data_IF_213996299396
#
_entry.id   IF_213996299396
#
_cell.length_a   1.000
_cell.length_b   1.000
_cell.length_c   1.000
_cell.angle_alpha   90.00
_cell.angle_beta   90.00
_cell.angle_gamma   90.00
#
_symmetry.space_group_name_H-M   'P 1'
#
loop_
_entity.id
_entity.type
_entity.pdbx_description
1 polymer ?
#
# COMPACT_ATOMS: atom_id res chain seq x y z
N UNK A 1 6.52 14.45 -3.34
CA UNK A 1 7.22 13.25 -2.75
C UNK A 1 7.50 13.14 -1.00
N UNK A 2 8.74 13.54 -0.58
CA UNK A 2 8.76 13.71 0.71
C UNK A 2 6.99 13.40 1.46
N UNK A 3 6.38 14.09 1.39
CA UNK A 3 5.00 14.59 1.65
C UNK A 3 4.59 12.96 1.74
N UNK A 4 4.60 12.67 0.81
CA UNK A 4 3.81 11.16 0.66
C UNK A 4 4.53 10.07 1.58
N UNK A 5 5.76 10.25 1.04
CA UNK A 5 6.75 8.78 2.12
C UNK A 5 6.40 9.48 3.44
N UNK A 6 6.31 10.48 4.42
CA UNK A 6 5.38 10.48 5.45
C UNK A 6 4.48 10.34 5.51
N UNK A 7 3.39 10.24 4.86
CA UNK A 7 2.07 10.11 5.83
C UNK A 7 2.16 8.48 5.25
N UNK A 8 2.65 7.96 4.25
CA UNK A 8 2.23 6.43 3.80
C UNK A 8 3.35 5.71 5.13
N UNK A 9 4.28 5.89 5.67
CA UNK A 9 5.41 5.58 6.62
C UNK A 9 4.47 5.82 7.94
N UNK A 10 3.51 6.39 8.11
CA UNK A 10 2.93 6.71 9.46
C UNK A 10 1.34 5.44 8.87
N UNK A 11 1.26 5.48 7.68
CA UNK A 11 -0.29 5.01 7.72
C UNK A 11 -0.01 3.16 7.90
N UNK A 12 1.18 2.85 7.05
CA UNK A 12 1.50 1.32 7.38
C UNK A 12 1.73 0.95 8.81
N UNK A 13 2.49 2.19 9.53
CA UNK A 13 2.88 1.41 10.72
C UNK A 13 1.61 1.63 11.74
N UNK A 14 0.86 2.72 11.45
CA UNK A 14 0.00 2.36 12.42
C UNK A 14 -1.04 1.61 12.29
N UNK A 15 -1.49 0.89 10.88
CA UNK A 15 -2.21 0.19 10.47
C UNK A 15 -1.86 -1.60 11.35
N UNK A 16 -0.56 -1.33 11.15
CA UNK A 16 0.25 -2.94 11.65
C UNK A 16 0.14 -2.88 13.51
N UNK A 17 0.52 -1.60 13.73
CA UNK A 17 0.66 -1.63 15.39
C UNK A 17 -0.75 -1.24 15.81
N UNK A 18 -1.63 -0.70 15.63
CA UNK A 18 -2.77 -0.92 16.11
C UNK A 18 -3.61 -1.94 15.93
N UNK A 19 -3.57 -2.93 14.74
CA UNK A 19 -3.87 -4.14 14.96
C UNK A 19 -3.24 -5.10 15.97
N UNK A 20 -1.95 -4.72 16.33
CA UNK A 20 -1.53 -5.79 17.12
C UNK A 20 -1.98 -5.25 18.89
N UNK A 21 -1.96 -3.73 18.58
CA UNK A 21 -2.74 -3.33 20.20
C UNK A 21 -4.74 -4.06 20.50
N UNK A 22 -5.16 -4.34 19.12
CA UNK A 22 -6.53 -4.89 19.63
C UNK A 22 -6.42 -6.12 19.69
N UNK A 23 -5.57 -6.93 18.90
CA UNK A 23 -5.91 -8.19 19.49
C UNK A 23 -4.96 -8.56 21.09
N UNK A 24 -3.85 -7.67 21.22
CA UNK A 24 -3.45 -7.87 22.83
C UNK A 24 -4.74 -7.19 23.63
N UNK A 25 -5.57 -6.20 23.26
CA UNK A 25 -6.91 -5.40 24.34
C UNK A 25 -7.67 -7.06 23.61
N UNK A 26 -7.78 -7.61 23.04
CA UNK A 26 -8.76 -8.98 23.19
C UNK A 26 -8.06 -10.45 24.11
N UNK A 27 -6.98 -10.31 23.91
CA UNK A 27 -6.12 -11.20 25.09
C UNK A 27 -5.65 -11.06 26.36
N UNK A 28 -6.66 -10.02 26.66
CA UNK A 28 -6.44 -9.32 28.33
C UNK A 28 -5.31 -8.44 28.65
N UNK A 29 -4.41 -8.24 27.93
CA UNK A 29 -3.06 -7.83 27.68
C UNK A 29 -2.31 -8.18 28.34
N UNK A 30 -2.65 -10.28 28.56
CA UNK A 30 -1.76 -10.65 28.72
C UNK A 30 -0.20 -10.81 27.99
N UNK A 31 0.31 -9.78 27.54
CA UNK A 31 1.82 -9.82 26.39
C UNK A 31 1.81 -11.04 25.26
N UNK A 32 0.57 -11.44 24.78
CA UNK A 32 0.01 -12.50 23.86
C UNK A 32 0.78 -11.70 22.67
N UNK A 33 1.65 -12.15 21.48
CA UNK A 33 1.85 -11.66 20.35
C UNK A 33 0.82 -12.48 19.25
N UNK A 34 0.18 -10.87 18.49
CA UNK A 34 -0.49 -11.93 17.54
C UNK A 34 0.70 -11.70 16.03
N UNK A 35 1.99 -10.78 16.19
CA UNK A 35 2.76 -10.93 15.24
C UNK A 35 4.00 -12.06 15.16
N UNK A 36 4.31 -12.36 15.18
CA UNK A 36 5.92 -12.73 14.59
C UNK A 36 6.80 -12.11 14.49
N UNK A 37 8.03 -11.75 15.43
CA UNK A 37 9.04 -10.74 15.67
C UNK A 37 10.10 -10.80 14.54
N UNK A 38 9.90 -11.67 13.83
CA UNK A 38 10.99 -11.64 11.99
C UNK A 38 9.89 -11.17 10.93
N UNK A 39 8.81 -11.47 11.31
CA UNK A 39 8.14 -11.27 10.39
C UNK A 39 7.79 -9.64 10.20
N UNK A 40 7.55 -8.70 11.46
CA UNK A 40 7.24 -7.79 11.61
C UNK A 40 8.81 -6.67 11.64
N UNK A 41 9.51 -7.47 11.66
CA UNK A 41 11.19 -6.83 11.52
C UNK A 41 11.11 -6.73 10.02
N UNK A 42 11.03 -8.18 9.35
CA UNK A 42 11.42 -7.64 8.50
C UNK A 42 9.89 -6.91 7.20
N UNK A 43 9.06 -7.29 7.65
CA UNK A 43 7.45 -6.00 7.38
C UNK A 43 8.52 -4.65 6.94
N UNK A 44 9.42 -4.05 7.97
CA UNK A 44 9.64 -2.64 8.10
C UNK A 44 10.69 -2.83 7.12
N UNK A 45 11.36 -3.28 7.22
CA UNK A 45 13.05 -3.17 6.77
C UNK A 45 13.17 -3.66 4.77
N UNK A 46 12.58 -4.91 4.84
CA UNK A 46 12.63 -5.41 3.59
C UNK A 46 11.10 -5.42 2.74
N UNK A 47 10.15 -5.59 3.26
CA UNK A 47 8.20 -5.70 2.45
C UNK A 47 7.94 -4.34 1.85
N UNK A 48 8.47 -3.33 2.86
CA UNK A 48 7.29 -1.61 2.79
C UNK A 48 8.33 -0.85 2.82
N UNK A 49 9.46 -0.88 3.04
CA UNK A 49 10.53 -0.12 2.61
C UNK A 49 10.86 0.00 1.24
N UNK A 50 11.46 -0.65 0.63
CA UNK A 50 11.80 -0.36 -0.62
C UNK A 50 11.01 0.04 -1.20
N UNK A 51 9.64 -0.13 -1.83
CA UNK A 51 8.92 0.66 -2.74
C UNK A 51 8.94 1.79 -2.51
N UNK A 52 9.10 2.74 -1.35
CA UNK A 52 8.23 3.95 -0.61
C UNK A 52 9.98 4.53 -1.14
N UNK A 53 10.75 3.84 -0.77
CA UNK A 53 11.93 4.60 -0.90
C UNK A 53 12.38 5.19 -2.34
N UNK A 54 12.28 3.99 -3.19
CA UNK A 54 12.11 3.87 -4.30
C UNK A 54 10.97 5.03 -5.13
N UNK A 55 10.33 5.16 -4.91
CA UNK A 55 9.05 6.37 -5.15
C UNK A 55 9.77 7.54 -4.62
N UNK A 56 10.06 7.87 -3.38
CA UNK A 56 10.70 9.22 -2.89
C UNK A 56 11.91 9.34 -3.63
N UNK A 57 12.78 8.78 -3.94
CA UNK A 57 13.84 9.08 -4.85
C UNK A 57 13.66 9.37 -6.34
N UNK A 58 13.08 8.49 -7.30
CA UNK A 58 13.01 8.10 -8.65
C UNK A 58 11.32 9.01 -9.23
N UNK A 59 10.28 8.76 -7.98
CA UNK A 59 9.28 9.38 -8.97
C UNK A 59 9.05 10.88 -8.95
N UNK A 60 8.65 11.42 -9.95
CA UNK A 60 9.17 12.80 -10.11
C UNK A 60 7.44 13.62 -11.04
N UNK A 61 7.09 14.45 -10.20
CA UNK A 61 5.62 14.94 -10.58
C UNK A 61 6.05 15.60 -12.16
N UNK A 62 7.25 16.04 -12.43
CA UNK A 62 7.42 16.98 -13.66
C UNK A 62 8.95 16.54 -13.90
N UNK A 63 9.42 16.59 -15.23
CA UNK A 63 10.70 16.39 -15.93
C UNK A 63 11.48 17.97 -15.20
N UNK A 64 12.54 17.67 -15.34
CA UNK A 64 13.22 19.05 -14.57
C UNK A 64 13.77 20.10 -14.96
N UNK A 65 13.43 19.60 -16.65
CA UNK A 65 13.26 21.01 -17.34
C UNK A 65 11.88 21.94 -17.60
N UNK A 66 11.09 21.03 -17.25
CA UNK A 66 9.52 21.87 -16.88
C UNK A 66 9.71 22.39 -15.41
N UNK A 67 9.83 21.81 -14.21
CA UNK A 67 9.92 22.54 -13.48
C UNK A 67 11.16 23.82 -13.72
N UNK A 68 12.33 23.70 -13.88
CA UNK A 68 12.89 25.53 -13.91
C UNK A 68 12.48 26.54 -14.69
N UNK A 69 11.37 26.09 -15.90
CA UNK A 69 10.55 27.11 -16.72
C UNK A 69 9.57 27.25 -15.91
N UNK A 70 8.80 26.48 -14.94
CA UNK A 70 7.55 27.24 -14.35
C UNK A 70 8.17 27.35 -12.88
N UNK A 71 8.54 28.48 -12.46
CA UNK A 71 8.75 28.57 -11.05
C UNK A 71 7.83 28.58 -9.86
N UNK A 72 6.50 28.99 -10.72
CA UNK A 72 5.14 29.12 -10.23
C UNK A 72 4.84 27.65 -9.30
N UNK A 73 5.74 26.14 -9.65
CA UNK A 73 5.31 25.17 -9.01
C UNK A 73 5.80 25.26 -7.77
N UNK A 74 6.61 26.25 -7.64
CA UNK A 74 7.61 25.94 -5.95
C UNK A 74 6.65 26.84 -5.39
N UNK A 75 5.55 27.56 -5.59
CA UNK A 75 4.60 28.41 -4.68
C UNK A 75 3.73 27.57 -3.94
N UNK A 76 3.66 26.52 -4.70
CA UNK A 76 2.55 25.21 -4.33
C UNK A 76 3.43 25.03 -2.62
N UNK A 77 4.54 24.01 -2.44
CA UNK A 77 5.65 23.89 -1.81
C UNK A 77 5.45 24.74 -0.44
N UNK A 78 6.04 25.96 -1.25
CA UNK A 78 5.88 27.22 -0.10
C UNK A 78 4.74 27.70 0.69
N UNK A 79 3.78 27.63 -0.08
CA UNK A 79 2.16 27.89 0.92
C UNK A 79 1.67 26.06 1.46
N UNK A 80 2.65 24.78 1.35
CA UNK A 80 2.35 24.43 2.09
C UNK A 80 1.26 23.37 1.70
N UNK A 81 0.61 23.33 -0.04
CA UNK A 81 0.01 22.86 -0.23
C UNK A 81 -0.58 21.10 -0.88
N UNK A 82 1.06 20.60 -0.37
CA UNK A 82 1.29 19.74 -0.81
C UNK A 82 1.45 18.54 0.54
N UNK A 83 1.80 19.08 1.70
CA UNK A 83 1.28 18.73 3.02
C UNK A 83 0.55 19.53 3.90
N UNK A 84 -0.52 19.03 4.40
CA UNK A 84 -1.24 19.80 5.45
C UNK A 84 -1.28 18.87 6.65
N UNK A 85 -1.44 19.14 7.67
CA UNK A 85 -1.76 18.62 9.24
C UNK A 85 -2.96 17.58 9.28
N UNK A 86 -3.66 18.63 8.62
CA UNK A 86 -5.66 17.48 7.90
C UNK A 86 -5.17 16.26 7.06
N UNK A 87 -4.13 16.31 6.19
CA UNK A 87 -4.07 15.70 5.07
C UNK A 87 -3.39 14.78 6.02
N UNK A 88 -1.91 14.72 7.33
CA UNK A 88 -1.62 13.73 8.13
C UNK A 88 -2.58 13.10 8.57
N UNK A 89 -3.60 13.60 9.29
CA UNK A 89 -4.41 13.08 10.00
C UNK A 89 -5.04 12.34 9.92
N UNK A 90 -5.63 12.24 8.46
CA UNK A 90 -6.74 11.86 7.29
C UNK A 90 -6.10 10.48 7.47
N UNK A 91 -4.79 10.26 6.99
CA UNK A 91 -4.03 8.96 6.58
C UNK A 91 -3.75 8.38 7.62
N UNK A 92 -4.12 8.64 9.06
CA UNK A 92 -4.00 8.31 10.60
C UNK A 92 -4.90 7.62 10.53
N UNK A 93 -6.07 8.49 10.64
CA UNK A 93 -7.39 8.12 11.42
C UNK A 93 -7.90 7.22 10.00
N UNK A 94 -7.38 6.84 9.35
CA UNK A 94 -8.32 5.62 7.86
C UNK A 94 -7.50 4.35 8.11
N UNK A 95 -5.73 4.94 9.00
CA UNK A 95 -5.17 3.81 8.86
C UNK A 95 -5.50 3.11 10.27
N UNK A 96 -6.10 3.87 11.37
CA UNK A 96 -6.62 2.69 12.07
C UNK A 96 -8.02 2.58 12.31
N UNK A 97 -8.87 3.32 11.37
CA UNK A 97 -10.32 2.63 10.93
C UNK A 97 -10.38 1.41 10.04
N UNK A 98 -9.13 1.41 9.01
CA UNK A 98 -9.09 -0.16 8.52
C UNK A 98 -8.61 -1.16 9.16
N UNK A 99 -7.70 -0.78 10.30
CA UNK A 99 -6.89 -1.88 11.01
C UNK A 99 -8.38 -2.31 12.06
N UNK A 100 -9.25 -1.49 12.69
CA UNK A 100 -10.60 -2.06 13.38
C UNK A 100 -11.54 -2.68 12.45
N UNK A 101 -11.55 -2.56 11.77
CA UNK A 101 -12.78 -3.67 10.64
C UNK A 101 -11.99 -4.42 10.23
N UNK A 102 -10.20 -4.71 9.69
CA UNK A 102 -9.32 -5.82 9.69
C UNK A 102 -9.72 -6.66 10.90
N UNK A 103 -9.54 -6.16 12.05
CA UNK A 103 -9.18 -7.36 12.82
C UNK A 103 -10.57 -7.61 13.44
N UNK A 104 -11.76 -7.07 13.23
CA UNK A 104 -12.74 -7.45 13.86
C UNK A 104 -13.25 -8.96 12.34
N UNK A 105 -12.61 -8.59 11.32
CA UNK A 105 -12.63 -9.49 10.38
C UNK A 105 -12.15 -10.93 10.57
N UNK A 106 -10.92 -10.58 11.22
CA UNK A 106 -9.81 -11.64 11.25
C UNK A 106 -10.81 -12.61 12.73
N UNK A 107 -11.11 -11.85 13.99
CA UNK A 107 -11.81 -11.83 14.83
C UNK A 107 -12.61 -13.18 14.95
N UNK A 108 -14.10 -12.95 13.46
CA UNK A 108 -15.27 -13.23 13.43
C UNK A 108 -14.58 -14.45 12.57
N UNK A 109 -14.04 -14.46 11.42
CA UNK A 109 -13.06 -15.77 10.53
C UNK A 109 -12.64 -16.95 11.54
N UNK A 110 -11.46 -16.39 12.76
CA UNK A 110 -11.65 -17.26 14.17
C UNK A 110 -12.68 -17.63 14.94
N UNK A 111 -13.50 -16.84 15.21
CA UNK A 111 -14.63 -17.70 15.59
C UNK A 111 -15.71 -18.35 14.86
N UNK A 112 -15.61 -18.19 13.60
CA UNK A 112 -17.11 -18.83 12.98
C UNK A 112 -16.38 -20.29 11.85
N UNK A 113 -14.91 -20.86 12.35
CA UNK A 113 -14.26 -21.83 12.46
C UNK A 113 -14.80 -23.38 12.42
N UNK A 114 -15.77 -23.28 13.80
CA UNK A 114 -16.29 -24.22 14.45
C UNK A 114 -15.39 -25.38 15.61
N UNK A 115 -15.26 -26.12 15.96
CA UNK A 115 -14.40 -26.88 16.65
C UNK A 115 -13.23 -27.56 15.98
N UNK A 116 -13.39 -27.89 14.73
CA UNK A 116 -12.57 -28.64 14.28
C UNK A 116 -11.70 -27.57 13.38
N UNK A 117 -11.80 -26.08 13.16
CA UNK A 117 -10.94 -25.20 12.63
C UNK A 117 -10.52 -24.40 13.85
N UNK A 118 -10.53 -24.14 14.97
CA UNK A 118 -9.91 -24.12 15.89
C UNK A 118 -8.99 -24.82 16.50
N UNK A 119 -9.31 -26.04 16.66
CA UNK A 119 -8.02 -27.15 17.03
C UNK A 119 -6.92 -27.38 15.88
N UNK A 120 -7.25 -26.38 14.83
CA UNK A 120 -5.96 -26.51 13.53
C UNK A 120 -5.54 -25.11 13.70
N UNK A 121 -6.04 -23.83 13.69
CA UNK A 121 -5.63 -22.43 13.34
C UNK A 121 -5.01 -21.86 15.08
N UNK A 122 -3.39 -22.09 14.84
CA UNK A 122 -2.70 -21.53 15.77
C UNK A 122 -3.24 -20.02 16.01
N UNK A 123 -2.58 -19.57 16.93
CA UNK A 123 -2.38 -18.55 17.23
C UNK A 123 -1.35 -17.16 15.99
N UNK A 124 -0.32 -18.09 15.82
CA UNK A 124 1.05 -17.84 14.86
C UNK A 124 0.65 -18.14 13.30
N UNK A 125 -0.40 -18.39 13.14
CA UNK A 125 -1.27 -19.37 11.59
C UNK A 125 -1.95 -18.28 11.54
N UNK A 126 -3.17 -17.29 12.12
CA UNK A 126 -3.96 -16.03 11.94
C UNK A 126 -2.82 -15.17 11.73
N UNK A 127 -2.02 -14.54 12.33
CA UNK A 127 -1.05 -13.73 12.73
C UNK A 127 -0.15 -13.75 11.32
N UNK A 128 0.03 -15.14 10.58
CA UNK A 128 1.18 -15.13 9.69
C UNK A 128 -0.43 -14.59 8.31
N UNK A 129 -0.90 -15.30 8.04
CA UNK A 129 -2.13 -14.93 7.59
C UNK A 129 -2.29 -13.74 6.96
N UNK A 130 -2.75 -13.11 8.49
CA UNK A 130 -2.75 -11.28 8.66
C UNK A 130 -1.71 -10.50 8.07
N UNK A 131 -0.77 -11.03 8.47
CA UNK A 131 0.50 -10.26 8.17
C UNK A 131 0.83 -10.01 6.18
N UNK A 132 0.62 -11.80 5.66
CA UNK A 132 0.07 -11.73 4.85
C UNK A 132 -0.98 -11.08 3.79
N UNK A 133 -1.81 -10.67 4.33
CA UNK A 133 -3.15 -9.80 3.72
C UNK A 133 -2.35 -7.69 3.86
N UNK A 134 -1.71 -7.55 5.41
CA UNK A 134 -1.20 -6.27 5.67
C UNK A 134 -0.23 -6.02 4.37
N UNK A 135 0.57 -6.83 4.22
CA UNK A 135 1.62 -6.28 3.91
C UNK A 135 1.49 -6.41 2.07
N UNK A 136 0.23 -7.03 1.77
CA UNK A 136 0.26 -7.14 0.27
C UNK A 136 -1.25 -5.90 0.32
N UNK A 137 -1.64 -5.63 0.87
CA UNK A 137 -2.62 -4.55 0.89
C UNK A 137 -1.72 -3.11 1.11
N UNK A 138 -1.15 -2.81 2.09
CA UNK A 138 -0.52 -1.42 1.92
C UNK A 138 0.57 -1.49 0.70
N UNK A 139 1.39 -2.28 0.44
CA UNK A 139 1.79 -2.35 -1.00
C UNK A 139 1.03 -2.02 -2.41
N UNK A 140 -0.35 -2.77 -2.34
CA UNK A 140 -1.03 -2.26 -3.72
C UNK A 140 -1.54 -0.92 -3.29
N UNK A 141 -1.59 -0.17 -1.62
CA UNK A 141 -2.26 1.15 -1.69
C UNK A 141 -1.07 2.09 -2.27
N UNK A 142 0.50 1.81 -1.82
CA UNK A 142 1.46 2.77 -2.36
C UNK A 142 1.54 2.36 -4.10
N UNK A 143 1.06 1.34 -4.57
CA UNK A 143 1.04 1.12 -6.00
C UNK A 143 0.24 2.32 -6.77
N UNK A 144 -0.84 2.37 -6.54
CA UNK A 144 -1.75 3.19 -6.36
C UNK A 144 -1.72 5.15 -6.37
N UNK A 145 -0.66 4.91 -5.41
CA UNK A 145 0.46 6.19 -5.04
C UNK A 145 0.72 6.88 -6.15
N UNK A 146 1.40 5.83 -6.60
CA UNK A 146 2.43 5.88 -8.07
C UNK A 146 1.99 7.03 -9.11
N UNK A 147 2.76 8.27 -9.23
CA UNK A 147 2.57 9.21 -10.43
C UNK A 147 3.17 8.32 -11.79
N UNK A 148 4.06 8.18 -11.69
CA UNK A 148 4.69 8.01 -13.03
C UNK A 148 5.39 6.34 -12.93
N UNK A 149 4.76 5.69 -13.56
CA UNK A 149 5.29 4.33 -13.62
C UNK A 149 6.47 4.01 -14.71
N UNK A 150 8.09 3.83 -14.05
CA UNK A 150 9.05 4.35 -14.71
C UNK A 150 9.08 2.15 -14.94
N UNK A 151 10.41 2.04 -15.69
CA UNK A 151 11.01 0.63 -15.30
C UNK A 151 11.95 0.32 -14.29
N UNK A 152 12.45 1.11 -13.38
CA UNK A 152 13.29 1.11 -12.43
C UNK A 152 12.13 0.89 -10.95
N UNK A 153 11.27 1.73 -11.12
CA UNK A 153 10.06 1.82 -10.10
C UNK A 153 9.23 0.19 -9.91
N UNK A 154 9.06 0.06 -11.32
CA UNK A 154 8.35 -1.25 -11.59
C UNK A 154 8.66 -2.50 -10.86
N UNK A 155 10.34 -2.35 -11.55
CA UNK A 155 10.58 -4.16 -11.41
C UNK A 155 11.26 -3.60 -9.90
N UNK A 156 11.13 -2.58 -9.29
CA UNK A 156 11.58 -2.69 -7.54
C UNK A 156 10.58 -2.97 -6.97
N UNK A 157 9.29 -2.63 -7.41
CA UNK A 157 7.87 -3.46 -7.07
C UNK A 157 7.42 -4.95 -7.38
N UNK A 158 8.15 -5.46 -8.22
CA UNK A 158 7.95 -6.65 -8.73
C UNK A 158 8.82 -7.03 -8.11
N UNK A 159 10.09 -7.13 -7.25
CA UNK A 159 10.80 -7.52 -6.97
C UNK A 159 10.58 -7.72 -5.42
N UNK A 160 10.21 -6.87 -4.60
CA UNK A 160 9.67 -6.52 -3.52
C UNK A 160 8.45 -7.61 -3.21
N UNK A 161 7.61 -7.79 -4.15
CA UNK A 161 6.26 -8.60 -4.07
C UNK A 161 7.00 -9.75 -4.22
N UNK A 162 8.05 -10.53 -5.20
CA UNK A 162 8.77 -11.41 -5.41
C UNK A 162 9.37 -12.18 -4.34
N UNK A 163 10.30 -11.30 -3.22
CA UNK A 163 10.61 -11.34 -2.11
C UNK A 163 9.81 -11.85 -0.97
N UNK A 164 8.80 -10.81 -1.11
CA UNK A 164 7.62 -10.86 -0.01
C UNK A 164 7.12 -12.80 -0.27
N UNK A 165 7.00 -13.00 -1.26
CA UNK A 165 6.19 -14.40 -1.65
C UNK A 165 7.27 -15.41 -1.78
N UNK A 166 8.29 -15.25 -2.14
CA UNK A 166 9.69 -16.27 -1.41
C UNK A 166 10.14 -16.28 -0.31
N UNK A 167 9.86 -15.44 0.32
CA UNK A 167 10.38 -15.60 2.03
C UNK A 167 9.29 -16.63 2.60
N UNK A 168 7.79 -15.84 2.39
CA UNK A 168 6.95 -16.68 2.63
C UNK A 168 6.70 -18.63 2.37
N UNK A 169 7.40 -18.79 0.87
CA UNK A 169 7.61 -20.24 0.37
C UNK A 169 8.62 -20.65 1.70
N UNK A 170 9.92 -19.91 1.68
CA UNK A 170 11.13 -20.46 2.33
C UNK A 170 10.82 -20.54 3.93
N UNK A 171 10.07 -19.19 4.43
CA UNK A 171 9.22 -19.79 6.13
C UNK A 171 8.09 -20.99 6.48
N UNK A 172 7.57 -20.95 5.19
CA UNK A 172 6.32 -22.33 5.39
C UNK A 172 7.81 -23.30 5.29
N UNK A 173 8.64 -23.77 4.38
CA UNK A 173 9.42 -24.69 4.03
C UNK A 173 9.99 -25.01 5.67
N UNK A 174 10.83 -24.11 5.90
CA UNK A 174 11.43 -23.65 7.32
C UNK A 174 10.61 -24.35 8.28
N UNK A 175 9.80 -23.32 8.74
CA UNK A 175 8.60 -23.92 10.15
C UNK A 175 7.92 -25.76 9.90
N UNK A 176 8.21 -26.14 9.05
CA UNK A 176 7.73 -27.71 8.48
C UNK A 176 8.35 -28.15 9.16
N UNK A 177 9.84 -28.00 9.13
CA UNK A 177 11.32 -28.60 9.43
C UNK A 177 11.13 -28.63 11.58
N UNK A 178 11.11 -27.30 11.47
CA UNK A 178 11.39 -27.23 13.07
C UNK A 178 10.61 -27.06 13.88
N UNK A 179 9.23 -26.73 13.68
CA UNK A 179 8.23 -26.68 14.00
C UNK A 179 6.65 -27.49 14.40
N UNK A 180 6.24 -27.94 15.23
CA UNK A 180 4.95 -28.95 15.16
C UNK A 180 4.08 -28.66 14.57
N UNK A 181 3.81 -27.18 15.58
CA UNK A 181 2.88 -26.39 15.54
C UNK A 181 2.44 -25.69 13.86
N UNK A 182 3.34 -25.76 12.88
CA UNK A 182 3.16 -24.87 11.55
C UNK A 182 3.03 -26.68 10.24
N UNK A 183 3.02 -27.79 11.31
CA UNK A 183 3.46 -29.27 10.36
C UNK A 183 1.81 -28.72 9.36
N UNK A 184 1.89 -28.40 7.69
CA UNK A 184 0.82 -28.21 6.91
C UNK A 184 0.09 -27.40 6.82
N UNK A 185 0.39 -26.05 7.49
CA UNK A 185 0.16 -24.73 7.87
C UNK A 185 -0.09 -24.37 6.01
N UNK A 186 0.13 -24.08 5.34
CA UNK A 186 0.13 -23.55 3.89
C UNK A 186 -0.71 -24.72 3.22
N UNK A 187 -0.85 -25.75 3.20
CA UNK A 187 -2.07 -26.75 2.57
C UNK A 187 -3.33 -26.50 3.43
N UNK A 188 -3.13 -26.05 4.73
CA UNK A 188 -4.52 -26.24 5.56
C UNK A 188 -4.70 -24.64 5.51
N UNK A 189 -4.07 -23.88 5.21
CA UNK A 189 -4.87 -22.10 5.40
C UNK A 189 -4.69 -21.61 4.40
N UNK A 190 -3.67 -21.40 3.49
CA UNK A 190 -3.06 -20.70 2.80
C UNK A 190 -3.59 -21.28 1.31
N UNK A 191 -4.22 -22.14 0.94
CA UNK A 191 -4.64 -23.01 -0.03
C UNK A 191 -6.01 -22.92 -0.93
N UNK A 192 -6.68 -23.10 1.00
CA UNK A 192 -7.88 -23.07 1.37
C UNK A 192 -9.04 -21.50 0.60
N UNK A 193 -9.92 -22.42 -0.21
CA UNK A 193 -10.42 -21.20 -0.82
C UNK A 193 -11.52 -19.99 0.24
N UNK A 194 -11.87 -20.47 1.21
CA UNK A 194 -11.96 -19.68 2.46
C UNK A 194 -10.89 -18.52 2.72
N UNK A 195 -9.65 -18.80 2.58
CA UNK A 195 -8.64 -17.61 2.79
C UNK A 195 -8.52 -16.54 1.51
N UNK A 196 -8.56 -17.72 0.07
CA UNK A 196 -8.46 -16.95 -1.00
C UNK A 196 -9.74 -15.55 -0.85
N UNK A 197 -11.44 -16.29 -0.88
CA UNK A 197 -11.83 -15.11 -0.80
C UNK A 197 -12.11 -14.42 0.45
N UNK A 198 -11.29 -14.64 1.74
CA UNK A 198 -11.03 -13.53 2.86
C UNK A 198 -9.85 -13.06 2.74
N UNK A 199 -8.63 -13.22 1.88
CA UNK A 199 -7.91 -12.07 1.19
C UNK A 199 -8.59 -10.95 0.15
N UNK A 200 -8.81 -11.86 -0.89
CA UNK A 200 -9.91 -10.74 -2.00
C UNK A 200 -10.93 -9.70 -1.06
N UNK A 201 -11.41 -10.16 -0.18
CA UNK A 201 -11.97 -8.81 0.61
C UNK A 201 -11.51 -7.86 1.54
N UNK A 202 -10.42 -8.52 1.65
CA UNK A 202 -9.66 -7.92 2.80
C UNK A 202 -8.95 -6.70 1.97
N UNK A 203 -8.38 -7.27 0.83
CA UNK A 203 -7.43 -6.10 -0.05
C UNK A 203 -8.92 -4.92 -0.59
N UNK A 204 -9.83 -5.44 -0.79
CA UNK A 204 -10.63 -4.77 -1.50
C UNK A 204 -11.39 -3.79 -0.14
N UNK A 205 -11.73 -3.81 0.83
CA UNK A 205 -11.90 -3.01 2.12
C UNK A 205 -11.21 -2.53 2.08
N UNK A 206 -9.71 -2.76 2.97
CA UNK A 206 -8.83 -2.05 2.82
C UNK A 206 -8.34 -0.75 1.89
N UNK A 207 -8.78 -1.22 0.02
CA UNK A 207 -8.10 -0.23 -0.40
C UNK A 207 -9.87 0.95 -0.72
N UNK A 208 -11.10 0.46 -0.46
CA UNK A 208 -12.43 0.72 -0.29
C UNK A 208 -12.17 2.80 0.09
N UNK A 209 -11.44 3.08 1.45
CA UNK A 209 -11.75 4.15 1.62
C UNK A 209 -10.73 5.21 0.80
N UNK A 210 -9.43 4.89 0.56
CA UNK A 210 -8.34 5.22 -0.61
C UNK A 210 -9.34 5.41 -2.45
N UNK A 211 -9.80 4.50 -2.98
CA UNK A 211 -10.59 4.85 -4.07
C UNK A 211 -12.03 5.72 -4.00
N UNK A 212 -12.74 5.18 -2.58
CA UNK A 212 -13.69 6.57 -2.45
C UNK A 212 -13.34 8.30 -2.46
N UNK A 213 -11.78 8.08 -1.68
CA UNK A 213 -10.97 9.66 -1.73
C UNK A 213 -11.03 10.15 -2.87
N UNK A 214 -10.71 9.08 -3.89
CA UNK A 214 -9.83 9.66 -5.18
C UNK A 214 -11.13 9.84 -6.25
N UNK A 215 -12.14 8.97 -5.85
CA UNK A 215 -13.40 9.38 -6.69
C UNK A 215 -14.10 10.60 -6.58
N UNK A 216 -14.73 10.98 -5.02
CA UNK A 216 -14.94 11.85 -4.72
C UNK A 216 -14.10 13.25 -5.16
N UNK A 217 -12.75 13.26 -4.93
CA UNK A 217 -11.66 14.15 -5.16
C UNK A 217 -11.93 14.31 -6.56
N UNK A 218 -12.31 13.29 -7.76
CA UNK A 218 -12.14 13.82 -9.17
C UNK A 218 -13.51 14.72 -9.10
N UNK A 219 -15.18 14.22 -8.47
CA UNK A 219 -15.93 15.22 -8.63
C UNK A 219 -16.09 16.70 -8.15
N UNK A 220 -15.66 16.14 -6.57
CA UNK A 220 -15.08 17.63 -5.47
C UNK A 220 -14.19 17.70 -5.62
N UNK A 221 -13.13 18.54 -6.67
CA UNK A 221 -11.89 18.33 -6.22
C UNK A 221 -11.32 19.83 -4.42
N UNK A 222 -10.85 19.39 -3.80
CA UNK A 222 -10.51 20.38 -2.82
C UNK A 222 -9.78 21.17 -3.35
N UNK A 223 -9.96 22.61 -2.43
CA UNK A 223 -9.35 23.82 -2.49
C UNK A 223 -7.57 23.91 -3.06
N UNK A 224 -7.37 22.78 -2.00
CA UNK A 224 -5.97 22.43 -2.25
C UNK A 224 -5.02 22.22 -3.38
N UNK A 225 -6.32 20.61 -4.24
CA UNK A 225 -6.26 20.19 -5.44
C UNK A 225 -6.63 21.33 -6.47
N UNK A 226 -7.45 22.23 -6.04
CA UNK A 226 -7.75 22.80 -7.49
C UNK A 226 -6.65 24.29 -7.41
N UNK A 227 -5.82 24.65 -5.84
CA UNK A 227 -5.03 25.56 -6.34
C UNK A 227 -3.66 24.80 -7.03
N UNK A 228 -2.87 23.72 -6.50
CA UNK A 228 -2.38 23.06 -7.12
C UNK A 228 -2.46 22.64 -8.79
N UNK A 229 -4.27 22.03 -9.55
CA UNK A 229 -4.21 22.14 -10.35
C UNK A 229 -4.39 23.90 -11.15
N UNK A 230 -4.61 24.66 -10.63
CA UNK A 230 -4.87 26.19 -11.52
C UNK A 230 -3.13 26.71 -11.68
N UNK A 231 -2.28 26.08 -10.37
CA UNK A 231 -0.78 26.54 -10.60
C UNK A 231 0.02 25.91 -11.54
N UNK A 232 -0.64 24.17 -11.84
CA UNK A 232 -0.86 23.59 -12.84
C UNK A 232 -1.10 24.19 -14.31
N UNK A 233 -1.97 24.67 -14.53
CA UNK A 233 -2.51 25.23 -15.51
C UNK A 233 -2.17 26.46 -16.01
N UNK A 234 -1.68 27.39 -15.03
CA UNK A 234 -0.71 28.59 -15.20
C UNK A 234 0.48 28.53 -16.24
N UNK A 235 0.60 27.29 -16.26
CA UNK A 235 2.09 26.59 -16.48
C UNK A 235 2.29 26.59 -18.54
N UNK A 236 3.42 27.51 -19.04
CA UNK A 236 3.80 27.56 -20.41
C UNK A 236 3.01 26.63 -21.30
N UNK A 237 2.35 26.81 -22.17
CA UNK A 237 1.84 25.42 -23.64
C UNK A 237 3.10 24.70 -24.30
N UNK A 238 4.35 25.21 -24.28
CA UNK A 238 5.68 25.10 -24.39
C UNK A 238 6.16 23.52 -22.99
N UNK A 239 5.44 23.54 -22.04
CA UNK A 239 6.04 22.33 -21.20
C UNK A 239 5.14 21.43 -21.01
N UNK A 240 3.91 21.66 -21.82
CA UNK A 240 2.85 21.09 -21.95
C UNK A 240 2.57 19.94 -22.70
N UNK A 241 3.51 20.38 -23.99
CA UNK A 241 4.27 19.16 -24.88
C UNK A 241 5.11 18.81 -24.64
N UNK A 242 6.21 18.17 -23.21
CA UNK A 242 7.14 17.65 -23.12
C UNK A 242 6.83 16.36 -22.65
N UNK A 243 5.49 16.11 -21.97
CA UNK A 243 5.06 14.65 -21.34
C UNK A 243 5.12 13.66 -22.63
N UNK A 244 5.24 12.81 -22.08
CA UNK A 244 6.68 11.59 -23.00
C UNK A 244 6.13 11.56 -24.62
N UNK A 245 7.11 11.37 -25.64
CA UNK A 245 7.63 11.45 -26.72
C UNK A 245 6.83 9.69 -27.23
N UNK A 246 6.03 9.43 -26.74
CA UNK A 246 5.54 8.27 -26.43
C UNK A 246 3.90 8.28 -27.74
N UNK A 247 3.54 9.00 -27.14
CA UNK A 247 2.08 9.39 -27.50
C UNK A 247 2.18 10.02 -29.17
N UNK A 248 3.77 10.60 -29.61
CA UNK A 248 3.93 11.21 -30.78
C UNK A 248 3.88 10.04 -31.91
N UNK A 249 4.42 9.16 -31.50
CA UNK A 249 4.77 7.30 -32.10
C UNK A 249 3.55 7.18 -32.50
N UNK A 250 2.62 7.37 -31.69
CA UNK A 250 1.55 6.44 -32.08
C UNK A 250 0.19 7.80 -32.96
N UNK A 251 0.27 9.13 -32.70
CA UNK A 251 0.07 10.02 -33.60
C UNK A 251 0.61 9.95 -35.08
N UNK A 252 2.21 9.78 -35.36
CA UNK A 252 2.76 9.95 -36.24
C UNK A 252 2.75 8.83 -37.62
N UNK A 253 2.04 7.75 -36.81
CA UNK A 253 1.61 6.58 -37.73
C UNK A 253 0.30 6.99 -38.60
N UNK A 254 -0.35 8.34 -38.25
CA UNK A 254 -2.06 8.09 -38.87
C UNK A 254 -1.53 9.33 -40.08
N UNK A 255 -0.60 10.20 -39.96
CA UNK A 255 -0.01 11.34 -41.21
C UNK A 255 1.06 10.15 -42.36
N UNK A 256 0.96 9.18 -41.96
CA UNK A 256 1.61 8.17 -43.60
C UNK A 256 1.34 7.55 -44.40
N UNK A 257 -0.50 7.29 -43.69
CA UNK A 257 -1.39 6.40 -44.65
C UNK A 257 -2.09 7.70 -45.39
N UNK A 258 -1.62 7.75 -46.02
CA UNK A 258 -2.32 8.60 -47.29
C UNK A 258 -2.81 7.74 -48.20
N UNK A 259 -4.15 8.17 -49.04
CA UNK A 259 -3.56 9.69 -49.95
C UNK A 259 -4.99 10.75 -49.82
#
# INVERSE_FOLDING_TARGET
>A
RLSLLVCYMFYKNVLDRVTQFQFTSGAFFSGQKFWSEVLTTTYNVIYTSLPIIAIAVADADFPARVAERAPALYRAGARQLVYTHSLFWSWVLEAAAVSVVYYLAVSTLYAGGGARAQSTLSVWSLGTVSQVIITTMVTLRLALDVTHWTVPIACIFALTLAVWVGSMALWAGAYFFFWDEWWGFPAHVLITLRFGLFFVWAIAIGLLPKLIREVVGAFFPSDDRLAVAHVRAAMPPKARRQAPALLRRALGRRQQAEP
#
